data_IF_839389538581
#
_entry.id   IF_839389538581
#
_cell.length_a   1.000
_cell.length_b   1.000
_cell.length_c   1.000
_cell.angle_alpha   90.00
_cell.angle_beta   90.00
_cell.angle_gamma   90.00
#
_symmetry.space_group_name_H-M   'P 1'
#
loop_
_entity.id
_entity.type
_entity.pdbx_description
1 polymer ?
#
# COMPACT_ATOMS: atom_id res chain seq x y z
N UNK A 1 -14.51 6.42 -1.96
CA UNK A 1 -14.68 5.02 -2.16
C UNK A 1 -13.68 4.36 -2.20
N UNK A 2 -13.07 2.96 -2.14
CA UNK A 2 -11.80 2.29 -2.26
C UNK A 2 -12.37 1.34 -3.39
N UNK A 3 -11.57 0.90 -3.99
CA UNK A 3 -11.66 -0.04 -5.26
C UNK A 3 -10.16 -1.03 -4.78
N UNK A 4 -9.82 -2.37 -4.68
CA UNK A 4 -9.08 -3.34 -4.29
C UNK A 4 -9.11 -4.81 -5.25
N UNK A 5 -8.09 -4.75 -6.18
CA UNK A 5 -8.20 -5.86 -7.03
C UNK A 5 -7.09 -6.15 -6.89
N UNK A 6 -6.97 -7.87 -6.65
CA UNK A 6 -6.09 -8.90 -6.26
C UNK A 6 -5.69 -9.37 -7.82
N UNK A 7 -4.79 -9.36 -8.95
CA UNK A 7 -4.55 -9.74 -9.78
C UNK A 7 -3.72 -10.86 -9.47
N UNK A 8 -4.20 -11.98 -10.85
CA UNK A 8 -3.55 -13.47 -10.63
C UNK A 8 -2.23 -13.59 -10.22
N UNK A 9 -1.07 -12.42 -10.60
CA UNK A 9 0.21 -12.40 -10.57
C UNK A 9 0.49 -11.91 -8.81
N UNK A 10 -0.60 -11.29 -8.22
CA UNK A 10 -0.63 -11.32 -7.14
C UNK A 10 -0.21 -9.85 -7.13
N UNK A 11 -0.12 -8.99 -7.82
CA UNK A 11 -0.35 -7.71 -7.46
C UNK A 11 -1.23 -6.93 -7.31
N UNK A 12 -1.41 -5.67 -6.12
CA UNK A 12 -2.55 -5.60 -5.64
C UNK A 12 -2.57 -4.03 -6.18
N UNK A 13 -3.67 -3.84 -6.77
CA UNK A 13 -4.26 -3.00 -8.07
C UNK A 13 -5.13 -1.67 -6.25
N UNK A 14 -4.74 -0.80 -6.40
CA UNK A 14 -5.64 0.36 -5.15
C UNK A 14 -6.19 1.83 -6.17
N UNK A 15 -7.36 1.76 -6.28
CA UNK A 15 -8.16 2.97 -7.02
C UNK A 15 -8.94 3.73 -5.86
N UNK A 16 -9.04 5.04 -5.89
CA UNK A 16 -10.47 5.66 -4.92
C UNK A 16 -9.72 6.28 -3.79
N UNK A 17 -10.08 5.77 -2.73
CA UNK A 17 -9.52 6.79 -1.09
C UNK A 17 -9.69 5.64 -0.12
N UNK A 18 -8.98 5.57 0.00
CA UNK A 18 -7.57 4.37 1.28
C UNK A 18 -7.64 5.57 3.13
N UNK A 19 -8.94 5.50 3.70
CA UNK A 19 -9.09 6.49 4.86
C UNK A 19 -9.74 5.55 5.71
N UNK A 20 -10.35 5.97 6.86
CA UNK A 20 -10.65 4.99 8.40
C UNK A 20 -11.77 4.21 7.97
N UNK A 21 -12.70 5.18 6.98
CA UNK A 21 -13.94 4.35 7.20
C UNK A 21 -14.00 2.61 5.87
N UNK A 22 -12.54 2.45 5.43
CA UNK A 22 -12.43 1.48 4.67
C UNK A 22 -11.08 0.62 5.07
N UNK A 23 -10.70 0.78 6.34
CA UNK A 23 -9.42 0.22 6.99
C UNK A 23 -9.73 -1.36 7.37
N UNK A 24 -11.32 -1.61 7.61
CA UNK A 24 -11.32 -3.34 7.50
C UNK A 24 -11.34 -4.30 6.93
N UNK A 25 -11.93 -3.26 5.05
CA UNK A 25 -11.59 -3.98 3.98
C UNK A 25 -10.26 -4.08 3.65
N UNK A 26 -9.46 -2.86 3.99
CA UNK A 26 -8.09 -3.37 3.20
C UNK A 26 -7.24 -4.10 4.46
N UNK A 27 -7.72 -3.92 5.61
CA UNK A 27 -7.35 -5.42 6.29
C UNK A 27 -7.00 -6.46 6.03
N UNK A 28 -8.51 -6.67 5.47
CA UNK A 28 -8.94 -8.10 5.11
C UNK A 28 -8.12 -8.60 3.90
N UNK A 29 -7.78 -7.93 2.87
CA UNK A 29 -6.73 -8.13 1.75
C UNK A 29 -5.67 -8.24 2.35
N UNK A 30 -5.18 -7.41 3.11
CA UNK A 30 -3.67 -7.34 3.31
C UNK A 30 -3.09 -8.53 4.48
N UNK A 31 -3.98 -8.46 4.91
CA UNK A 31 -3.70 -10.32 6.05
C UNK A 31 -3.54 -11.44 5.06
N UNK A 32 -3.90 -11.56 4.08
CA UNK A 32 -3.51 -12.48 3.10
C UNK A 32 -2.24 -12.25 2.71
N UNK A 33 -1.37 -11.35 2.60
CA UNK A 33 -0.38 -11.39 1.85
C UNK A 33 1.20 -11.93 2.66
N UNK A 34 1.97 -12.90 2.03
CA UNK A 34 2.95 -13.68 2.80
C UNK A 34 3.75 -13.60 2.25
N UNK A 35 3.97 -12.54 1.33
CA UNK A 35 5.26 -12.71 0.62
C UNK A 35 5.15 -11.65 -0.26
N UNK A 36 6.71 -11.17 -0.65
CA UNK A 36 6.97 -10.26 -1.48
C UNK A 36 5.92 -9.56 -2.84
N UNK A 37 5.32 -8.51 -1.94
CA UNK A 37 3.88 -8.24 -3.01
C UNK A 37 4.25 -7.20 -4.01
N UNK A 38 4.07 -6.44 -5.19
CA UNK A 38 3.77 -5.42 -5.58
C UNK A 38 2.56 -4.26 -4.98
N UNK A 39 2.23 -3.13 -4.89
CA UNK A 39 0.96 -2.77 -5.01
C UNK A 39 1.21 -1.14 -5.33
N UNK A 40 -0.01 -1.51 -6.57
CA UNK A 40 -0.17 -0.01 -7.69
C UNK A 40 -1.34 0.91 -7.24
N UNK A 41 -0.29 1.68 -6.93
CA UNK A 41 -1.22 3.28 -6.24
C UNK A 41 -1.65 3.80 -7.87
N UNK A 42 -1.94 3.68 -8.51
CA UNK A 42 -1.91 4.54 -9.92
C UNK A 42 -3.25 5.03 -10.12
N UNK A 43 -4.80 4.39 -9.63
CA UNK A 43 -5.73 5.00 -9.01
C UNK A 43 -5.99 5.28 -8.00
N UNK A 44 -5.24 5.54 -6.87
CA UNK A 44 -5.44 6.13 -5.52
C UNK A 44 -4.90 7.22 -5.66
N UNK A 45 -6.38 7.82 -5.21
CA UNK A 45 -6.27 9.85 -4.80
C UNK A 45 -5.52 10.26 -3.77
N UNK A 46 -6.09 9.35 -2.56
CA UNK A 46 -5.68 9.85 -1.27
C UNK A 46 -5.69 8.77 -0.32
N UNK A 47 -4.65 8.67 0.33
CA UNK A 47 -4.58 7.62 1.60
C UNK A 47 -4.47 8.32 3.01
N UNK A 48 -5.00 8.22 4.14
CA UNK A 48 -5.16 8.34 5.40
C UNK A 48 -3.90 8.05 6.39
N UNK A 49 -3.56 8.41 7.35
CA UNK A 49 -2.70 7.70 8.20
C UNK A 49 -3.59 6.76 8.89
N UNK A 50 -4.84 6.35 8.73
CA UNK A 50 -5.19 5.00 9.24
C UNK A 50 -5.19 4.00 8.22
N UNK A 51 -4.88 4.71 6.65
CA UNK A 51 -4.67 3.54 5.46
C UNK A 51 -2.78 3.23 5.64
N UNK A 52 -2.37 4.10 6.37
CA UNK A 52 -0.82 4.20 5.95
C UNK A 52 -0.57 2.87 7.13
N UNK A 53 -1.30 2.94 8.36
CA UNK A 53 -1.04 1.82 9.48
C UNK A 53 -1.63 0.40 8.88
N UNK A 54 -2.63 0.21 7.68
CA UNK A 54 -2.52 -1.14 7.41
C UNK A 54 -0.98 -1.63 6.38
N UNK A 55 -0.48 -0.62 5.88
CA UNK A 55 0.51 -1.11 5.03
C UNK A 55 1.67 -1.06 6.08
N UNK A 56 1.70 -0.10 6.90
CA UNK A 56 3.31 -0.52 7.81
C UNK A 56 2.78 -1.55 8.77
N UNK A 57 1.77 -2.49 9.09
CA UNK A 57 1.49 -3.70 9.83
C UNK A 57 1.64 -4.95 8.89
N UNK A 58 1.26 -4.79 7.36
CA UNK A 58 1.90 -5.63 6.62
C UNK A 58 3.07 -5.78 6.19
N UNK A 59 3.82 -4.37 6.55
CA UNK A 59 5.31 -4.52 5.62
C UNK A 59 6.09 -5.02 7.10
N UNK A 60 5.48 -4.78 8.15
CA UNK A 60 6.11 -4.97 9.23
C UNK A 60 6.31 -6.80 9.57
N UNK A 61 5.15 -7.43 9.09
CA UNK A 61 4.74 -8.52 9.48
C UNK A 61 5.56 -9.50 8.48
N UNK A 62 5.90 -8.70 7.04
CA UNK A 62 6.80 -9.28 5.89
C UNK A 62 7.71 -9.54 6.38
N UNK A 63 8.53 -8.18 6.65
CA UNK A 63 9.82 -8.62 7.15
C UNK A 63 10.40 -9.13 7.52
N UNK A 64 9.30 -9.83 9.12
CA UNK A 64 9.91 -10.93 9.48
C UNK A 64 10.34 -12.33 8.81
N UNK A 65 9.87 -12.32 7.66
CA UNK A 65 9.94 -13.81 7.08
C UNK A 65 11.31 -13.12 5.88
N UNK A 66 11.46 -12.17 6.01
CA UNK A 66 12.67 -11.60 4.70
C UNK A 66 11.58 -11.11 3.36
N UNK A 67 10.12 -10.83 3.19
CA UNK A 67 9.63 -10.45 2.47
C UNK A 67 9.16 -8.84 2.43
N UNK A 68 9.03 -7.95 1.66
CA UNK A 68 8.36 -6.28 1.62
C UNK A 68 7.41 -6.53 0.68
N UNK A 69 6.66 -5.16 1.04
CA UNK A 69 6.14 -4.91 -0.43
C UNK A 69 6.56 -3.44 -1.36
N UNK A 70 6.56 -3.48 -2.27
CA UNK A 70 7.21 -2.80 -3.62
C UNK A 70 5.85 -1.81 -3.74
N UNK A 71 5.82 -0.65 -3.40
CA UNK A 71 4.75 0.57 -4.01
C UNK A 71 5.12 0.99 -5.12
N UNK A 72 4.06 1.15 -6.08
CA UNK A 72 4.52 1.50 -7.31
C UNK A 72 3.89 2.28 -8.17
N UNK A 73 3.61 3.33 -8.82
CA UNK A 73 2.74 4.13 -9.26
C UNK A 73 2.01 5.32 -8.53
N UNK A 74 2.70 5.45 -7.45
CA UNK A 74 2.55 7.03 -6.98
C UNK A 74 1.95 8.09 -7.59
N UNK A 75 0.97 8.53 -7.06
CA UNK A 75 0.56 10.72 -7.56
C UNK A 75 1.66 10.94 -6.84
N UNK A 76 1.46 11.98 -6.89
CA UNK A 76 2.38 13.03 -6.37
C UNK A 76 1.83 13.32 -4.82
N UNK A 77 0.46 13.33 -4.76
CA UNK A 77 -0.07 13.55 -3.41
C UNK A 77 -0.07 12.59 -2.37
N UNK A 78 -0.33 11.39 -3.04
CA UNK A 78 -0.07 10.15 -2.11
C UNK A 78 1.48 10.33 -2.00
N UNK A 79 2.79 10.40 -3.03
CA UNK A 79 4.15 10.20 -2.26
C UNK A 79 4.66 11.34 -1.53
N UNK A 80 3.97 12.38 -1.36
CA UNK A 80 4.21 13.80 -0.87
C UNK A 80 3.48 12.81 0.74
N UNK A 81 2.76 12.41 0.93
CA UNK A 81 2.37 11.79 1.91
C UNK A 81 3.09 11.37 2.73
N UNK A 82 3.91 10.11 2.04
CA UNK A 82 5.03 9.18 2.55
C UNK A 82 6.04 9.73 2.79
N UNK A 83 6.50 10.61 1.89
CA UNK A 83 7.68 11.18 2.37
C UNK A 83 7.93 12.07 3.55
N UNK A 84 6.46 12.71 3.46
CA UNK A 84 6.22 13.83 5.34
C UNK A 84 6.39 12.53 6.46
N UNK A 85 5.98 11.74 6.05
CA UNK A 85 5.40 10.78 7.18
C UNK A 85 7.36 10.07 7.29
N UNK A 86 7.96 10.03 6.59
CA UNK A 86 8.97 8.89 6.85
C UNK A 86 8.85 7.97 6.35
N UNK A 87 8.03 7.84 5.84
CA UNK A 87 7.68 6.05 5.25
C UNK A 87 8.11 5.91 4.25
N UNK A 88 8.81 6.66 3.07
CA UNK A 88 9.89 6.53 1.98
C UNK A 88 10.78 5.45 2.57
N UNK A 89 11.49 5.80 4.09
CA UNK A 89 12.60 4.79 4.35
C UNK A 89 12.46 3.64 4.88
N UNK A 90 10.86 3.30 4.98
CA UNK A 90 10.11 2.08 5.38
C UNK A 90 9.91 1.47 4.49
N UNK A 91 9.43 1.67 3.29
CA UNK A 91 8.79 1.04 1.70
C UNK A 91 10.10 1.35 0.70
N UNK A 92 9.75 0.35 0.22
CA UNK A 92 10.55 0.41 -1.36
C UNK A 92 9.53 1.03 -2.20
N UNK A 93 9.73 1.98 -2.95
CA UNK A 93 8.79 2.46 -3.46
C UNK A 93 9.54 2.64 -5.34
N UNK A 94 8.95 2.19 -5.91
CA UNK A 94 9.04 2.72 -7.51
C UNK A 94 8.91 3.27 -7.98
N UNK A 95 9.19 4.29 -8.76
CA UNK A 95 8.92 5.68 -9.23
C UNK A 95 9.33 5.00 -11.13
N UNK A 96 7.43 4.73 -11.40
CA UNK A 96 7.54 4.95 -12.80
C UNK A 96 7.67 6.15 -13.78
N UNK A 97 8.78 5.87 -14.87
CA UNK A 97 8.62 6.62 -15.40
C UNK A 97 7.24 7.27 -16.31
#
# INVERSE_FOLDING_TARGET
MLSITVKDDGEILLSGRLDASQVETADAIFDRVATTTRVNFGGLDYISSAGLGVLLKTQKRLSQSGHFLVLTNMNKLVRDVFRIARFDLVFRIEETP
#
